data_IF_455792680296
#
_entry.id   IF_455792680296
#
_cell.length_a   1.000
_cell.length_b   1.000
_cell.length_c   1.000
_cell.angle_alpha   90.00
_cell.angle_beta   90.00
_cell.angle_gamma   90.00
#
_symmetry.space_group_name_H-M   'P 1'
#
loop_
_entity.id
_entity.type
_entity.pdbx_description
1 polymer ?
#
# COMPACT_ATOMS: atom_id res chain seq x y z
N UNK A 1 14.56 -52.67 2.87
CA UNK A 1 14.82 -51.17 1.93
C UNK A 1 16.26 -50.76 3.13
N UNK A 2 17.60 -50.74 2.50
CA UNK A 2 18.36 -50.48 3.41
C UNK A 2 19.16 -48.93 3.44
N UNK A 3 19.08 -48.47 4.65
CA UNK A 3 19.18 -47.21 4.65
C UNK A 3 20.56 -46.99 4.32
N UNK A 4 21.35 -46.46 3.03
CA UNK A 4 23.10 -46.30 3.40
C UNK A 4 22.66 -45.26 3.88
N UNK A 5 23.37 -45.43 5.05
CA UNK A 5 24.33 -44.45 6.00
C UNK A 5 25.42 -44.10 5.07
N UNK A 6 25.48 -42.89 4.51
CA UNK A 6 26.86 -41.85 4.18
C UNK A 6 27.95 -42.24 5.41
N UNK A 7 28.76 -43.34 5.44
CA UNK A 7 29.86 -43.13 6.37
C UNK A 7 30.83 -42.22 5.84
N UNK A 8 30.99 -40.86 6.42
CA UNK A 8 31.65 -39.62 6.23
C UNK A 8 33.31 -40.57 5.79
N UNK A 9 34.21 -40.37 5.11
CA UNK A 9 34.87 -41.03 4.76
C UNK A 9 36.36 -40.47 6.19
N UNK A 10 36.85 -41.50 7.08
CA UNK A 10 37.63 -41.26 8.05
C UNK A 10 38.65 -40.71 8.08
N UNK A 11 39.52 -40.00 7.09
CA UNK A 11 40.57 -39.51 6.39
C UNK A 11 40.27 -38.11 5.68
N UNK A 12 39.58 -37.10 6.42
CA UNK A 12 39.10 -35.90 6.70
C UNK A 12 40.50 -35.30 7.43
N UNK A 13 41.74 -34.22 6.97
CA UNK A 13 42.53 -33.62 7.16
C UNK A 13 42.36 -33.13 8.54
N UNK A 14 42.71 -32.41 9.86
CA UNK A 14 42.33 -32.07 10.73
C UNK A 14 41.87 -30.89 10.92
N UNK A 15 42.44 -30.18 9.73
CA UNK A 15 42.37 -28.77 9.39
C UNK A 15 41.10 -28.18 9.18
N UNK A 16 40.34 -29.31 8.62
CA UNK A 16 38.87 -29.34 8.03
C UNK A 16 38.20 -29.68 9.44
N UNK A 17 38.06 -30.49 10.22
CA UNK A 17 37.89 -30.41 11.07
C UNK A 17 37.79 -29.16 12.18
N UNK A 18 38.54 -29.05 12.57
CA UNK A 18 39.04 -27.50 13.08
C UNK A 18 38.08 -26.01 12.64
N UNK A 19 38.46 -26.21 11.37
CA UNK A 19 37.28 -25.25 10.28
C UNK A 19 36.14 -25.49 10.69
N UNK A 20 35.35 -26.67 11.01
CA UNK A 20 33.98 -27.15 10.88
C UNK A 20 33.70 -26.75 12.29
N UNK A 21 34.27 -27.07 13.63
CA UNK A 21 34.12 -26.95 14.81
C UNK A 21 34.14 -25.22 15.18
N UNK A 22 34.99 -24.29 14.32
CA UNK A 22 35.32 -22.82 14.63
C UNK A 22 33.89 -22.41 14.23
N UNK A 23 32.99 -22.97 12.99
CA UNK A 23 31.72 -22.23 12.47
C UNK A 23 31.00 -21.99 13.62
N UNK A 24 30.60 -21.33 13.85
CA UNK A 24 29.10 -21.21 14.95
C UNK A 24 28.37 -21.63 14.62
N UNK A 25 27.81 -22.55 15.33
CA UNK A 25 26.84 -23.21 14.77
C UNK A 25 25.65 -22.27 15.08
N UNK A 26 25.14 -21.71 14.06
CA UNK A 26 23.86 -21.54 13.93
C UNK A 26 23.37 -20.65 15.30
N UNK A 27 23.82 -19.55 15.08
CA UNK A 27 23.06 -17.51 15.72
C UNK A 27 22.56 -18.34 14.57
N UNK A 28 21.46 -18.08 14.84
CA UNK A 28 20.56 -17.37 13.81
C UNK A 28 20.32 -15.95 13.33
N UNK A 29 21.30 -15.39 12.98
CA UNK A 29 21.19 -14.46 12.71
C UNK A 29 19.58 -13.56 12.33
N UNK A 30 19.59 -12.64 13.22
CA UNK A 30 18.15 -12.38 13.08
C UNK A 30 17.93 -12.35 11.89
N UNK A 31 16.79 -12.99 11.40
CA UNK A 31 16.64 -12.43 9.52
C UNK A 31 16.32 -11.02 9.78
N UNK A 32 17.19 -9.92 9.94
CA UNK A 32 17.07 -8.52 9.69
C UNK A 32 16.24 -8.76 8.07
N UNK A 33 15.10 -9.45 7.88
CA UNK A 33 14.23 -8.96 6.63
C UNK A 33 13.87 -7.37 7.15
N UNK A 34 14.65 -6.80 6.53
CA UNK A 34 14.01 -5.34 6.18
C UNK A 34 12.79 -5.23 5.85
N UNK A 35 11.77 -4.64 6.56
CA UNK A 35 10.47 -4.52 6.96
C UNK A 35 10.13 -3.27 6.28
N UNK A 36 9.49 -3.26 5.52
CA UNK A 36 8.38 -1.78 5.20
C UNK A 36 7.00 -1.46 5.76
N UNK A 37 6.89 -0.29 6.50
CA UNK A 37 5.55 -0.12 7.22
C UNK A 37 5.21 0.84 6.01
N UNK A 38 3.70 -0.15 5.21
CA UNK A 38 2.78 0.42 4.44
C UNK A 38 1.70 1.18 5.19
N UNK A 39 1.23 2.40 4.87
CA UNK A 39 0.32 3.03 5.29
C UNK A 39 -0.80 3.68 4.11
N UNK A 40 -1.89 3.38 4.25
CA UNK A 40 -2.89 4.06 3.53
C UNK A 40 -4.10 3.82 4.27
N UNK A 41 -5.30 4.87 3.34
CA UNK A 41 -6.70 5.02 3.96
C UNK A 41 -7.28 4.02 4.14
N UNK A 42 -8.27 3.76 5.25
CA UNK A 42 -9.49 2.61 5.08
C UNK A 42 -10.48 2.58 3.74
N UNK A 43 -10.27 3.58 3.33
CA UNK A 43 -11.43 3.53 2.18
C UNK A 43 -10.94 2.41 1.23
N UNK A 44 -9.53 2.24 0.94
CA UNK A 44 -9.33 1.83 -0.07
C UNK A 44 -9.22 0.18 -0.15
N UNK A 45 -9.49 -0.04 1.37
CA UNK A 45 -9.25 -1.77 1.61
C UNK A 45 -11.17 -1.79 1.23
N UNK A 46 -11.05 -3.49 0.85
CA UNK A 46 -12.66 -3.76 0.27
C UNK A 46 -12.78 -4.79 1.59
N UNK A 47 -14.00 -5.65 1.23
CA UNK A 47 -14.80 -6.63 2.10
C UNK A 47 -13.62 -7.76 1.90
N UNK A 48 -13.76 -8.27 2.71
CA UNK A 48 -13.31 -9.97 3.13
C UNK A 48 -13.86 -10.83 1.81
N UNK A 49 -13.12 -11.44 1.16
CA UNK A 49 -13.81 -12.73 1.05
C UNK A 49 -13.15 -13.99 0.90
N UNK A 50 -13.67 -14.92 0.51
CA UNK A 50 -12.73 -16.25 0.41
C UNK A 50 -12.13 -16.67 -0.98
N UNK A 51 -11.29 -17.10 -0.85
CA UNK A 51 -10.48 -17.35 -2.22
C UNK A 51 -11.03 -18.53 -2.34
N UNK A 52 -10.90 -19.13 -3.91
CA UNK A 52 -11.16 -20.61 -4.43
C UNK A 52 -9.96 -21.61 -3.51
N UNK A 53 -9.18 -21.27 -2.85
CA UNK A 53 -7.90 -22.27 -1.75
C UNK A 53 -9.08 -21.82 -0.25
N UNK A 54 -10.25 -21.70 0.04
CA UNK A 54 -10.46 -21.35 1.34
C UNK A 54 -9.68 -20.81 2.13
N UNK A 55 -9.00 -19.28 1.31
CA UNK A 55 -8.13 -18.48 2.00
C UNK A 55 -9.10 -16.80 2.43
N UNK A 56 -9.15 -16.74 3.62
CA UNK A 56 -9.89 -14.65 3.86
C UNK A 56 -9.12 -14.27 3.58
N UNK A 57 -8.91 -13.27 1.95
CA UNK A 57 -8.36 -11.89 1.15
C UNK A 57 -9.30 -11.05 1.14
N UNK A 58 -8.41 -9.89 1.75
CA UNK A 58 -8.85 -8.51 1.37
C UNK A 58 -8.25 -8.09 -0.35
N UNK A 59 -9.33 -6.99 -0.95
CA UNK A 59 -8.88 -6.38 -1.88
C UNK A 59 -8.67 -5.07 -1.55
N UNK A 60 -7.55 -4.71 -2.14
CA UNK A 60 -6.65 -2.97 -1.57
C UNK A 60 -6.93 -2.42 -2.98
N UNK A 61 -8.05 -1.76 -3.22
CA UNK A 61 -7.52 -0.63 -4.65
C UNK A 61 -6.32 0.76 -4.28
N UNK A 62 -5.78 0.68 -5.32
CA UNK A 62 -4.88 1.59 -5.34
C UNK A 62 -5.50 2.84 -6.75
N UNK A 63 -5.57 3.94 -6.28
CA UNK A 63 -5.99 4.71 -7.62
C UNK A 63 -4.64 4.64 -8.60
N UNK A 64 -4.71 4.65 -10.14
CA UNK A 64 -3.81 4.53 -10.88
C UNK A 64 -3.66 6.06 -11.73
N UNK A 65 -2.41 6.20 -11.27
CA UNK A 65 -1.97 8.14 -11.77
C UNK A 65 -2.16 8.15 -13.08
N UNK A 66 -2.05 7.26 -14.06
CA UNK A 66 -1.58 6.93 -15.65
C UNK A 66 -3.37 6.61 -16.05
N UNK A 67 -4.36 7.10 -16.56
CA UNK A 67 -5.06 6.89 -16.62
C UNK A 67 -5.31 6.01 -18.01
N UNK A 68 -4.72 6.62 -19.07
CA UNK A 68 -4.40 6.58 -20.43
C UNK A 68 -5.79 5.39 -20.71
N UNK A 69 -5.51 4.18 -21.55
CA UNK A 69 -6.61 2.66 -21.64
C UNK A 69 -6.88 2.25 -20.67
N UNK A 70 -6.16 2.69 -19.37
CA UNK A 70 -6.88 1.73 -18.42
C UNK A 70 -7.88 2.19 -17.46
N UNK A 71 -8.43 1.45 -16.69
CA UNK A 71 -9.20 1.95 -15.56
C UNK A 71 -8.70 2.53 -14.27
N UNK A 72 -9.02 3.51 -13.65
CA UNK A 72 -8.31 4.11 -12.56
C UNK A 72 -7.79 3.54 -11.71
N UNK A 73 -7.76 2.55 -11.29
CA UNK A 73 -7.42 1.47 -10.03
C UNK A 73 -6.73 0.46 -10.50
N UNK A 74 -5.76 0.11 -9.30
CA UNK A 74 -4.70 -1.01 -9.55
C UNK A 74 -5.01 -1.40 -8.04
N UNK A 75 -5.11 -3.23 -8.40
CA UNK A 75 -5.52 -3.79 -6.94
C UNK A 75 -4.62 -4.90 -6.65
N UNK A 76 -4.28 -5.30 -5.40
CA UNK A 76 -4.01 -6.33 -4.62
C UNK A 76 -4.86 -7.02 -3.76
N UNK A 77 -4.37 -8.23 -3.75
CA UNK A 77 -5.03 -9.11 -1.98
C UNK A 77 -4.22 -9.17 -1.32
N UNK A 78 -4.42 -9.16 -0.18
CA UNK A 78 -3.52 -10.00 1.06
C UNK A 78 -4.86 -9.85 1.74
N UNK A 79 -3.82 -11.11 3.06
CA UNK A 79 -4.72 -11.62 4.15
C UNK A 79 -5.21 -10.40 5.00
N UNK A 80 -6.66 -10.43 5.51
CA UNK A 80 -6.96 -9.89 6.53
C UNK A 80 -6.24 -9.65 7.78
N UNK A 81 -5.32 -10.28 8.05
CA UNK A 81 -4.46 -10.19 9.75
C UNK A 81 -3.57 -9.49 9.05
N UNK A 82 -3.00 -9.24 8.10
CA UNK A 82 -1.69 -8.55 7.54
C UNK A 82 -2.04 -6.76 7.96
N UNK A 83 -3.23 -6.59 7.80
CA UNK A 83 -3.98 -5.29 8.37
C UNK A 83 -4.79 -5.11 8.76
N UNK A 84 -3.81 -3.61 9.90
CA UNK A 84 -3.55 -3.06 11.32
C UNK A 84 -4.31 -1.81 11.02
N UNK A 85 -5.15 -1.39 12.06
CA UNK A 85 -6.18 -0.13 12.20
C UNK A 85 -4.91 0.77 12.92
N UNK A 86 -4.77 1.70 12.18
CA UNK A 86 -4.21 3.03 13.09
C UNK A 86 -4.98 3.54 14.35
N UNK A 87 -4.37 3.51 15.09
CA UNK A 87 -4.91 4.09 16.84
C UNK A 87 -5.22 5.63 17.02
N UNK A 88 -4.38 6.05 16.43
CA UNK A 88 -4.14 7.60 16.18
C UNK A 88 -5.22 8.35 14.89
N UNK A 89 -5.65 7.37 14.03
CA UNK A 89 -6.52 7.75 12.92
C UNK A 89 -7.53 7.11 12.21
N UNK A 90 -7.94 7.58 11.22
CA UNK A 90 -8.40 6.87 10.01
C UNK A 90 -7.95 5.88 9.16
N UNK A 91 -6.63 5.69 9.07
CA UNK A 91 -5.93 4.80 8.02
C UNK A 91 -5.48 3.36 8.79
N UNK A 92 -5.06 2.23 7.63
CA UNK A 92 -4.85 1.28 8.15
C UNK A 92 -2.99 1.07 7.61
N UNK A 93 -1.97 0.21 8.16
CA UNK A 93 -1.43 0.17 7.78
C UNK A 93 -0.53 -1.03 7.96
N UNK A 94 0.07 -1.73 7.26
CA UNK A 94 0.72 -3.14 7.14
C UNK A 94 2.09 -3.18 6.93
N UNK A 95 2.57 -4.21 7.26
CA UNK A 95 4.15 -4.42 7.79
C UNK A 95 4.67 -5.64 6.41
N UNK A 96 5.05 -5.63 5.48
CA UNK A 96 5.82 -6.55 4.86
C UNK A 96 7.56 -6.36 4.66
N UNK A 97 7.91 -7.53 3.72
CA UNK A 97 9.31 -7.41 3.85
C UNK A 97 9.75 -6.68 2.71
N UNK A 98 10.86 -5.92 2.67
CA UNK A 98 10.81 -5.24 1.66
C UNK A 98 10.89 -5.74 0.58
N UNK A 99 12.14 -6.74 0.37
CA UNK A 99 12.22 -7.24 -1.12
C UNK A 99 10.93 -8.36 -1.58
N UNK A 100 9.74 -8.79 -0.45
CA UNK A 100 9.04 -9.14 -1.02
C UNK A 100 7.79 -8.72 -2.14
N UNK A 101 7.73 -9.62 -3.10
CA UNK A 101 6.39 -9.14 -4.54
C UNK A 101 5.53 -8.87 -3.88
N UNK A 102 4.71 -7.75 -4.38
CA UNK A 102 3.29 -8.25 -4.27
C UNK A 102 3.05 -8.02 -5.82
N UNK A 103 1.68 -8.61 -5.92
CA UNK A 103 1.17 -8.40 -7.76
C UNK A 103 0.10 -7.51 -7.88
N UNK A 104 0.16 -6.93 -8.27
CA UNK A 104 -0.77 -5.66 -8.84
C UNK A 104 -1.76 -6.20 -10.03
N UNK A 105 -2.94 -5.69 -9.89
CA UNK A 105 -4.00 -6.44 -10.97
C UNK A 105 -4.69 -4.92 -11.08
N UNK A 106 -4.37 -4.53 -12.82
CA UNK A 106 -5.23 -3.28 -13.45
C UNK A 106 -6.44 -3.85 -14.70
N UNK A 107 -7.59 -2.98 -15.04
CA UNK A 107 -7.95 -3.38 -15.90
C UNK A 107 -7.72 -2.46 -16.92
N UNK A 108 -7.53 -3.23 -18.34
CA UNK A 108 -7.11 -2.17 -19.41
C UNK A 108 -7.38 -2.73 -20.62
N UNK A 109 -8.47 -1.09 -21.48
CA UNK A 109 -9.05 -1.35 -22.97
C UNK A 109 -8.17 -2.22 -23.70
N UNK A 110 -8.56 -3.36 -24.05
CA UNK A 110 -8.01 -4.37 -25.07
C UNK A 110 -8.89 -3.96 -26.39
N UNK A 111 -9.70 -3.36 -26.34
CA UNK A 111 -10.67 -3.01 -27.86
C UNK A 111 -11.54 -2.40 -27.70
N UNK A 112 -12.64 -2.65 -28.85
CA UNK A 112 -13.29 -1.91 -28.96
C UNK A 112 -14.98 -2.89 -29.43
N UNK A 113 -15.87 -2.92 -29.38
CA UNK A 113 -16.83 -3.96 -29.40
C UNK A 113 -17.69 -3.49 -30.60
N UNK A 114 -18.44 -4.81 -31.77
CA UNK A 114 -19.02 -4.06 -32.79
C UNK A 114 -20.22 -2.68 -32.43
N UNK A 115 -20.58 -2.73 -30.99
CA UNK A 115 -20.99 -1.66 -30.18
C UNK A 115 -21.10 -0.60 -30.05
N UNK A 116 -19.34 -0.19 -30.11
CA UNK A 116 -19.49 0.69 -29.76
C UNK A 116 -18.45 0.88 -28.27
N UNK A 117 -18.84 -0.69 -27.51
CA UNK A 117 -18.80 -0.53 -25.92
C UNK A 117 -16.88 -1.18 -25.77
N UNK A 118 -16.40 -0.18 -24.55
CA UNK A 118 -14.98 -1.00 -24.58
C UNK A 118 -14.52 -2.58 -24.59
N UNK A 119 -13.67 -2.92 -24.66
CA UNK A 119 -13.77 -4.41 -23.91
C UNK A 119 -12.86 -4.06 -22.70
N UNK A 120 -12.89 -4.74 -21.43
CA UNK A 120 -11.69 -4.66 -21.04
C UNK A 120 -10.83 -6.29 -20.78
N UNK A 121 -9.69 -5.93 -20.79
CA UNK A 121 -8.54 -7.00 -19.96
C UNK A 121 -8.38 -6.96 -18.63
N UNK A 122 -7.86 -7.46 -18.49
CA UNK A 122 -6.86 -8.19 -17.04
C UNK A 122 -5.49 -8.13 -17.41
N UNK A 123 -4.79 -6.98 -16.81
CA UNK A 123 -3.15 -7.05 -16.83
C UNK A 123 -2.97 -7.14 -15.29
N UNK A 124 -2.06 -8.30 -15.32
CA UNK A 124 -0.96 -8.00 -13.81
C UNK A 124 0.49 -7.83 -14.11
N UNK A 125 1.22 -7.23 -12.36
CA UNK A 125 2.68 -6.80 -12.64
C UNK A 125 3.30 -6.98 -11.62
N UNK A 126 4.18 -7.48 -11.40
CA UNK A 126 4.83 -7.49 -9.60
C UNK A 126 5.51 -6.66 -9.42
N UNK A 127 5.72 -6.27 -7.86
CA UNK A 127 6.36 -4.92 -7.51
C UNK A 127 6.99 -5.17 -6.53
N UNK A 128 7.90 -4.74 -5.99
CA UNK A 128 8.58 -4.90 -4.43
C UNK A 128 7.50 -4.34 -3.79
N UNK A 129 7.78 -4.79 -2.55
CA UNK A 129 6.66 -3.98 -1.00
C UNK A 129 7.29 -2.68 -0.88
N UNK A 130 8.92 -2.20 -1.49
CA UNK A 130 9.46 -1.23 -1.31
C UNK A 130 8.71 0.10 -2.54
N UNK A 131 8.51 -0.65 -3.96
CA UNK A 131 7.64 0.41 -4.68
C UNK A 131 6.22 0.39 -4.48
N UNK A 132 5.28 -0.69 -3.94
CA UNK A 132 4.37 -0.37 -3.54
C UNK A 132 3.87 0.36 -2.64
N UNK A 133 4.96 1.21 -1.57
CA UNK A 133 5.08 1.79 -0.53
C UNK A 133 5.30 3.21 -1.30
N UNK A 134 6.05 3.42 -2.51
CA UNK A 134 6.50 4.56 -2.91
C UNK A 134 4.74 4.89 -3.77
N UNK A 135 4.36 3.98 -4.47
CA UNK A 135 3.09 4.32 -4.91
C UNK A 135 2.30 4.62 -4.67
N UNK A 136 2.19 4.28 -2.65
CA UNK A 136 0.74 4.50 -2.14
C UNK A 136 1.01 5.84 -1.62
N UNK A 137 2.31 6.62 -1.30
CA UNK A 137 2.95 7.42 -0.83
C UNK A 137 2.58 8.94 -1.97
N UNK A 138 3.26 8.13 -3.32
CA UNK A 138 2.77 9.34 -4.62
C UNK A 138 1.16 10.01 -4.50
N UNK A 139 0.62 8.93 -4.40
CA UNK A 139 -1.00 9.05 -4.50
C UNK A 139 -1.73 9.72 -3.21
N UNK A 140 -0.76 9.73 -2.05
CA UNK A 140 -0.91 10.41 -1.06
C UNK A 140 -0.95 12.15 -1.25
N UNK A 141 0.23 12.36 -1.51
CA UNK A 141 0.81 13.41 -2.31
C UNK A 141 -0.27 14.40 -3.25
N UNK A 142 -0.42 13.47 -4.51
CA UNK A 142 -1.30 14.18 -5.51
C UNK A 142 -2.93 14.31 -4.60
N UNK A 143 -3.48 13.78 -3.97
CA UNK A 143 -4.65 13.93 -3.63
C UNK A 143 -4.80 14.85 -2.13
N UNK A 144 -3.78 14.62 -1.86
CA UNK A 144 -3.45 16.62 -0.81
C UNK A 144 -3.46 17.48 -1.42
N UNK A 145 -2.41 17.31 -2.86
CA UNK A 145 -2.40 18.71 -3.97
C UNK A 145 -3.65 18.96 -4.27
N UNK A 146 -4.45 18.26 -5.23
CA UNK A 146 -6.08 18.15 -5.40
C UNK A 146 -6.81 19.25 -4.18
N UNK A 147 -6.62 18.74 -2.60
CA UNK A 147 -7.34 19.12 -1.80
C UNK A 147 -7.30 20.42 -1.16
N UNK A 148 -5.70 21.12 -1.82
CA UNK A 148 -5.21 22.37 -1.44
C UNK A 148 -5.68 23.32 -2.25
N UNK A 149 -5.69 22.85 -3.74
CA UNK A 149 -6.08 23.22 -4.73
C UNK A 149 -7.19 23.82 -4.72
N UNK A 150 -8.33 22.77 -4.27
CA UNK A 150 -9.97 22.88 -4.49
C UNK A 150 -9.77 23.95 -3.68
N UNK A 151 -9.39 24.13 -2.05
CA UNK A 151 -9.78 24.58 -0.75
C UNK A 151 -8.78 26.07 -1.07
N UNK A 152 -8.30 26.12 -2.36
CA UNK A 152 -7.85 27.80 -2.84
C UNK A 152 -9.13 28.24 -3.86
N UNK A 153 -9.42 27.77 -4.42
CA UNK A 153 -10.34 28.19 -5.20
C UNK A 153 -11.49 28.77 -4.44
N UNK A 154 -11.95 27.60 -3.73
CA UNK A 154 -13.43 27.48 -2.90
C UNK A 154 -13.08 29.12 -1.76
N UNK A 155 -11.99 29.36 -1.49
CA UNK A 155 -11.26 30.69 -1.22
C UNK A 155 -11.13 31.79 -1.71
N UNK A 156 -11.06 31.40 -2.82
CA UNK A 156 -11.39 32.97 -3.97
C UNK A 156 -12.56 33.10 -4.37
N UNK A 157 -13.35 32.44 -4.18
CA UNK A 157 -15.11 32.33 -4.78
C UNK A 157 -16.30 32.85 -3.65
N UNK A 158 -15.80 32.61 -2.56
CA UNK A 158 -16.15 32.82 -1.07
C UNK A 158 -16.44 34.34 -1.21
N UNK A 159 -17.57 34.54 -1.27
CA UNK A 159 -17.83 36.22 -1.66
C UNK A 159 -17.24 37.20 -0.03
N UNK A 160 -16.67 38.02 0.34
CA UNK A 160 -16.78 38.80 1.34
C UNK A 160 -17.53 39.71 1.88
N UNK A 161 -17.87 38.44 3.30
CA UNK A 161 -19.02 38.92 3.71
C UNK A 161 -18.22 40.36 4.83
N UNK A 162 -18.53 41.46 4.09
CA UNK A 162 -18.18 43.11 5.02
C UNK A 162 -18.95 42.62 6.60
N UNK A 163 -17.69 43.10 7.70
CA UNK A 163 -18.62 42.70 9.21
C UNK A 163 -18.98 43.71 9.03
N UNK A 164 -20.35 44.00 9.79
CA UNK A 164 -21.68 44.42 10.10
C UNK A 164 -20.97 45.83 10.52
N UNK A 165 -20.68 46.32 10.31
CA UNK A 165 -20.69 47.99 10.67
C UNK A 165 -21.23 48.10 12.22
N UNK A 166 -20.45 48.48 13.19
CA UNK A 166 -20.99 49.08 14.82
C UNK A 166 -21.74 50.12 14.19
N UNK A 167 -22.69 50.48 14.12
CA UNK A 167 -23.57 51.42 14.61
C UNK A 167 -23.13 52.24 15.99
N UNK A 168 -22.54 52.54 15.71
CA UNK A 168 -22.42 53.45 16.98
C UNK A 168 -23.79 54.54 16.92
N UNK A 169 -24.99 53.71 17.72
CA UNK A 169 -26.12 54.76 18.11
C UNK A 169 -25.84 55.70 19.11
N UNK A 170 -25.69 56.80 18.90
CA UNK A 170 -25.42 58.55 19.72
C UNK A 170 -26.23 58.51 20.06
N UNK A 171 -26.56 58.25 21.64
CA UNK A 171 -27.41 58.53 22.04
C UNK A 171 -27.39 59.47 22.94
N UNK A 172 -28.16 60.34 22.18
CA UNK A 172 -28.38 62.20 22.62
C UNK A 172 -29.13 61.83 23.81
N UNK A 173 -28.63 62.14 25.01
CA UNK A 173 -29.30 62.36 26.26
C UNK A 173 -30.21 63.81 26.31
N UNK A 174 -31.25 64.08 26.06
CA UNK A 174 -31.98 65.15 25.79
C UNK A 174 -32.93 65.24 27.22
N UNK A 175 -33.17 66.05 28.25
CA UNK A 175 -33.63 66.46 29.50
C UNK A 175 -35.01 66.95 29.39
#
# INVERSE_FOLDING_TARGET
MAEERFAMPDDMPDFVREAEEAMPHDETLPEQTDQVTIKFGRGLVGEPFTSKNGKELVEVSIPNPDRGDSRPWETFVISPRKIHDNQFGKGVWMKLPEYGITRLSRSVKIGIDKAGKAIWGRETHDVTNAQLKLLLEAYKEKSRGSVLSDLSERKADAPSVKPPGKDSGEMTADR
#
